data_IF_960095885206
#
_entry.id   IF_960095885206
#
_cell.length_a   1.000
_cell.length_b   1.000
_cell.length_c   1.000
_cell.angle_alpha   90.00
_cell.angle_beta   90.00
_cell.angle_gamma   90.00
#
_symmetry.space_group_name_H-M   'P 1'
#
loop_
_entity.id
_entity.type
_entity.pdbx_description
1 polymer ?
#
# COMPACT_ATOMS: atom_id res chain seq x y z
N UNK A 1 -3.14 -15.57 -0.76
CA UNK A 1 -4.28 -15.22 -0.16
C UNK A 1 -4.93 -13.95 -1.00
N UNK A 2 -4.12 -12.75 -0.90
CA UNK A 2 -3.88 -11.54 -1.76
C UNK A 2 -4.39 -11.96 -3.18
N UNK A 3 -3.88 -12.33 -4.07
CA UNK A 3 -4.06 -12.82 -5.08
C UNK A 3 -5.82 -13.41 -5.16
N UNK A 4 -6.40 -13.85 -4.52
CA UNK A 4 -7.37 -14.55 -4.76
C UNK A 4 -8.45 -13.30 -4.54
N UNK A 5 -8.36 -11.76 -4.12
CA UNK A 5 -9.06 -10.99 -3.36
C UNK A 5 -9.45 -10.14 -4.88
N UNK A 6 -8.71 -10.48 -5.87
CA UNK A 6 -9.15 -9.24 -6.65
C UNK A 6 -10.16 -10.25 -8.00
N UNK A 7 -10.62 -11.69 -7.59
CA UNK A 7 -11.25 -12.35 -8.32
C UNK A 7 -12.71 -12.56 -7.42
N UNK A 8 -12.78 -11.81 -6.84
CA UNK A 8 -14.60 -11.71 -5.90
C UNK A 8 -14.75 -10.02 -6.32
N UNK A 9 -15.94 -10.12 -6.60
CA UNK A 9 -16.74 -8.81 -6.77
C UNK A 9 -16.64 -8.03 -5.52
N UNK A 10 -15.82 -7.33 -4.57
CA UNK A 10 -15.51 -6.78 -3.77
C UNK A 10 -15.87 -5.51 -3.72
N UNK A 11 -16.76 -4.99 -3.11
CA UNK A 11 -16.95 -3.48 -3.34
C UNK A 11 -15.30 -2.93 -2.51
N UNK A 12 -14.74 -1.92 -3.40
CA UNK A 12 -13.14 -1.37 -3.20
C UNK A 12 -13.08 -0.86 -1.57
N UNK A 13 -13.84 0.15 -1.48
CA UNK A 13 -14.02 0.56 -0.15
C UNK A 13 -13.61 -0.85 1.16
N UNK A 14 -14.53 -1.47 0.74
CA UNK A 14 -14.58 -3.02 1.78
C UNK A 14 -12.87 -3.34 1.71
N UNK A 15 -12.32 -3.20 0.64
CA UNK A 15 -10.96 -3.77 0.33
C UNK A 15 -10.22 -3.16 1.02
N UNK A 16 -10.31 -1.75 0.95
CA UNK A 16 -9.28 -0.96 1.43
C UNK A 16 -9.48 -0.11 2.63
N UNK A 17 -10.68 -0.68 3.20
CA UNK A 17 -10.69 -0.68 4.75
C UNK A 17 -10.03 -2.02 5.97
N UNK A 18 -10.06 -3.23 4.70
CA UNK A 18 -9.31 -4.41 5.82
C UNK A 18 -7.89 -4.32 5.14
N UNK A 19 -7.44 -3.24 4.46
CA UNK A 19 -5.85 -3.55 4.21
C UNK A 19 -5.23 -2.42 4.66
N UNK A 20 -5.91 -0.97 4.97
CA UNK A 20 -5.43 0.09 5.83
C UNK A 20 -5.70 -0.57 7.42
N UNK A 21 -6.54 -1.16 7.83
CA UNK A 21 -6.60 -2.07 9.34
C UNK A 21 -5.42 -3.02 9.46
N UNK A 22 -5.09 -3.82 8.15
CA UNK A 22 -3.63 -4.74 8.23
C UNK A 22 -2.59 -3.90 8.87
N UNK A 23 -2.36 -2.88 7.80
CA UNK A 23 -1.33 -1.93 7.67
C UNK A 23 -1.12 -1.30 9.35
N UNK A 24 -2.07 -0.74 9.49
CA UNK A 24 -1.75 -0.18 11.04
C UNK A 24 -1.71 -1.16 12.16
N UNK A 25 -2.76 -2.36 12.25
CA UNK A 25 -2.44 -3.17 13.56
C UNK A 25 -0.61 -4.16 13.26
N UNK A 26 0.19 -3.80 11.95
CA UNK A 26 1.30 -4.48 11.92
C UNK A 26 2.76 -3.51 12.65
N UNK A 27 2.16 -2.42 13.05
CA UNK A 27 2.98 -1.27 13.40
C UNK A 27 3.18 -1.40 15.29
N UNK A 28 2.10 -1.85 15.58
CA UNK A 28 2.50 -1.88 17.26
C UNK A 28 3.57 -2.06 17.82
N UNK A 29 4.20 -3.16 17.12
CA UNK A 29 5.36 -4.10 17.79
C UNK A 29 6.46 -3.32 17.29
N UNK A 30 6.49 -2.19 16.43
CA UNK A 30 7.81 -1.43 15.49
C UNK A 30 8.40 -0.57 16.34
N UNK A 31 9.65 -0.62 16.84
CA UNK A 31 10.00 1.14 16.85
C UNK A 31 9.62 2.30 15.47
N UNK A 32 9.15 3.36 16.24
CA UNK A 32 8.96 4.46 14.93
C UNK A 32 10.65 4.46 14.08
N UNK A 33 11.60 4.21 14.47
CA UNK A 33 12.83 4.26 13.97
C UNK A 33 13.27 3.39 12.85
N UNK A 34 12.30 1.78 12.64
CA UNK A 34 12.22 0.87 11.88
C UNK A 34 11.55 1.64 10.65
N UNK A 35 12.25 1.54 9.40
CA UNK A 35 11.07 1.58 7.96
C UNK A 35 10.05 0.77 7.89
N UNK A 36 8.75 1.10 7.13
CA UNK A 36 7.52 0.65 6.67
C UNK A 36 7.91 -1.28 6.33
N UNK A 37 9.21 -1.71 5.56
CA UNK A 37 9.36 -2.12 4.54
C UNK A 37 10.58 -3.07 5.40
N UNK A 38 10.73 -3.02 6.70
CA UNK A 38 11.37 -3.78 7.56
C UNK A 38 10.59 -4.52 8.16
N UNK A 39 9.55 -4.13 8.42
CA UNK A 39 8.18 -4.53 9.32
C UNK A 39 7.59 -5.52 8.69
N UNK A 40 6.71 -6.46 9.76
CA UNK A 40 6.00 -7.08 9.42
C UNK A 40 4.95 -6.68 7.98
N UNK A 41 4.51 -7.84 7.00
CA UNK A 41 3.91 -7.39 5.92
C UNK A 41 4.44 -6.81 4.54
N UNK A 42 6.00 -6.21 5.01
CA UNK A 42 6.49 -5.55 4.17
C UNK A 42 6.48 -6.38 2.20
N UNK A 43 5.98 -7.48 1.86
CA UNK A 43 5.71 -7.85 0.42
C UNK A 43 4.33 -7.50 0.39
N UNK A 44 3.37 -8.21 1.86
CA UNK A 44 2.08 -7.15 1.39
C UNK A 44 1.66 -5.97 1.12
N UNK A 45 2.42 -4.89 1.97
CA UNK A 45 2.89 -3.95 1.43
C UNK A 45 3.21 -2.95 0.07
N UNK A 46 4.59 -3.53 -0.24
CA UNK A 46 4.83 -3.24 -1.81
C UNK A 46 3.80 -3.39 -2.61
N UNK A 47 3.16 -4.76 -2.74
CA UNK A 47 2.43 -4.96 -3.41
C UNK A 47 1.31 -4.06 -3.49
N UNK A 48 0.65 -3.72 -2.79
CA UNK A 48 -0.57 -2.70 -2.72
C UNK A 48 0.19 -1.31 -3.10
N UNK A 49 1.28 -0.96 -2.86
CA UNK A 49 1.66 0.19 -3.08
C UNK A 49 1.95 0.14 -4.98
N UNK A 50 2.67 -0.78 -5.32
CA UNK A 50 2.78 -1.25 -6.98
C UNK A 50 1.70 -1.36 -8.11
N UNK A 51 0.52 -2.33 -7.03
CA UNK A 51 -0.94 -1.71 -7.39
C UNK A 51 -1.23 -0.32 -7.39
N UNK A 52 -1.15 0.57 -6.86
CA UNK A 52 -1.89 1.88 -7.00
C UNK A 52 -0.57 2.83 -7.56
N UNK A 53 0.57 2.59 -7.85
CA UNK A 53 1.64 2.57 -8.50
C UNK A 53 1.08 2.48 -10.33
N UNK A 54 0.70 1.32 -10.54
CA UNK A 54 0.62 0.84 -11.46
C UNK A 54 -1.38 1.17 -12.19
N UNK A 55 -1.98 2.25 -11.18
CA UNK A 55 -3.34 2.22 -11.34
C UNK A 55 -4.49 1.48 -11.28
N UNK A 56 -3.82 0.38 -11.26
CA UNK A 56 -4.98 -1.24 -10.79
C UNK A 56 -6.44 -0.73 -9.61
N UNK A 57 -5.52 -0.43 -8.54
CA UNK A 57 -6.00 0.47 -6.86
C UNK A 57 -5.67 2.15 -7.91
N UNK A 58 -6.87 2.81 -8.27
CA UNK A 58 -6.55 4.26 -8.24
C UNK A 58 -6.52 5.05 -7.45
N UNK A 59 -5.50 5.93 -7.44
CA UNK A 59 -5.72 6.97 -6.42
C UNK A 59 -6.97 7.75 -6.09
N UNK A 60 -7.94 7.96 -6.71
CA UNK A 60 -9.03 7.97 -6.64
C UNK A 60 -9.83 7.51 -5.75
N UNK A 61 -9.64 6.10 -5.65
CA UNK A 61 -10.28 5.02 -4.90
C UNK A 61 -9.85 5.50 -3.17
N UNK A 62 -8.22 5.18 -3.63
CA UNK A 62 -7.59 5.78 -2.32
C UNK A 62 -8.05 7.14 -1.80
N UNK A 63 -8.31 7.61 -2.03
CA UNK A 63 -8.80 9.31 -1.72
C UNK A 63 -9.54 9.52 -1.12
N UNK A 64 -10.84 9.23 -1.88
CA UNK A 64 -12.34 9.02 -1.50
C UNK A 64 -12.32 7.91 -0.12
N UNK A 65 -11.38 7.05 -0.36
CA UNK A 65 -12.07 6.14 1.38
C UNK A 65 -11.27 6.93 2.18
N UNK A 66 -9.63 7.38 2.01
CA UNK A 66 -9.31 8.40 3.31
C UNK A 66 -10.33 9.34 3.82
N UNK A 67 -10.44 10.03 2.56
CA UNK A 67 -11.59 10.93 3.22
C UNK A 67 -12.91 10.31 3.96
N UNK A 68 -13.57 9.62 3.58
CA UNK A 68 -14.22 8.66 4.31
C UNK A 68 -14.17 8.54 5.74
N UNK A 69 -12.49 8.26 6.08
CA UNK A 69 -12.16 7.91 7.44
C UNK A 69 -11.59 9.15 7.93
N UNK A 70 -12.04 9.98 7.37
CA UNK A 70 -11.48 11.59 7.95
C UNK A 70 -10.14 11.38 8.55
N UNK A 71 -9.21 11.13 7.21
CA UNK A 71 -7.58 11.39 7.43
C UNK A 71 -7.38 12.99 7.36
N UNK A 72 -6.44 13.21 8.34
CA UNK A 72 -5.80 14.39 7.69
C UNK A 72 -5.12 14.67 6.35
N UNK A 73 -4.97 15.86 5.79
CA UNK A 73 -3.90 15.43 4.13
C UNK A 73 -3.04 16.88 4.44
N UNK A 74 -2.06 16.93 3.49
CA UNK A 74 -0.96 17.69 3.08
C UNK A 74 -0.67 17.99 2.11
N UNK A 75 0.80 18.58 1.78
CA UNK A 75 1.25 18.77 0.04
C UNK A 75 1.15 17.22 -0.30
N UNK A 76 1.51 16.10 1.10
CA UNK A 76 1.92 15.05 0.33
C UNK A 76 0.67 13.38 0.55
N UNK A 77 -0.35 14.47 0.62
CA UNK A 77 -1.50 13.69 0.13
C UNK A 77 -2.19 13.25 1.27
N UNK A 78 -2.99 12.27 1.71
CA UNK A 78 -3.65 11.52 3.29
C UNK A 78 -2.13 11.10 3.85
N UNK A 79 -2.89 11.42 4.97
CA UNK A 79 -1.81 11.18 6.37
C UNK A 79 -2.08 9.31 6.67
N UNK A 80 -2.10 8.78 5.57
CA UNK A 80 -2.31 7.41 5.98
C UNK A 80 -1.52 6.33 5.32
N UNK A 81 -1.44 4.94 5.92
CA UNK A 81 -0.67 3.94 5.69
C UNK A 81 -0.83 3.34 4.11
N UNK A 82 -1.81 3.87 3.15
CA UNK A 82 -2.16 3.66 1.93
C UNK A 82 -1.30 4.43 1.38
N UNK A 83 -0.92 5.74 1.72
CA UNK A 83 0.08 6.59 0.86
C UNK A 83 1.57 6.04 1.18
N UNK A 84 2.65 5.81 0.28
CA UNK A 84 3.52 5.45 0.06
C UNK A 84 4.11 6.65 0.59
N UNK A 85 4.35 7.64 -0.05
CA UNK A 85 5.09 8.98 0.21
C UNK A 85 4.84 9.30 1.66
N UNK A 86 4.00 9.25 2.41
CA UNK A 86 3.66 10.02 4.05
C UNK A 86 4.46 9.05 4.79
N UNK A 87 4.21 7.35 4.54
CA UNK A 87 5.32 6.27 5.87
C UNK A 87 6.24 5.77 5.36
N UNK A 88 7.10 6.44 3.94
CA UNK A 88 8.68 5.94 3.64
C UNK A 88 9.64 6.52 4.61
N UNK A 89 10.54 6.17 5.36
CA UNK A 89 11.54 6.59 5.92
C UNK A 89 12.54 7.15 5.13
N UNK A 90 13.64 7.40 5.36
CA UNK A 90 14.70 7.71 4.60
C UNK A 90 16.01 6.64 5.16
N UNK A 91 15.50 5.19 5.17
CA UNK A 91 16.51 3.82 5.92
C UNK A 91 16.70 3.01 4.52
N UNK A 92 17.69 2.39 4.74
CA UNK A 92 18.00 1.81 3.55
C UNK A 92 17.16 0.82 2.79
N UNK A 93 16.53 0.37 3.33
CA UNK A 93 15.14 -0.76 3.51
C UNK A 93 14.20 0.12 2.11
N UNK A 94 14.02 0.70 3.10
CA UNK A 94 12.54 1.87 2.65
C UNK A 94 13.08 2.53 1.73
N UNK A 95 14.52 3.01 1.01
CA UNK A 95 15.03 3.69 -0.11
C UNK A 95 14.87 2.48 -1.07
N UNK A 96 15.30 1.38 -0.98
CA UNK A 96 15.76 0.13 -1.97
C UNK A 96 14.12 0.13 -2.22
N UNK A 97 13.34 -0.87 -1.54
CA UNK A 97 11.39 -0.54 -1.94
C UNK A 97 10.82 0.85 -2.51
N UNK A 98 12.09 2.26 -2.86
CA UNK A 98 11.45 3.26 -3.28
C UNK A 98 11.93 2.83 -4.65
N UNK A 99 13.28 2.84 -5.35
CA UNK A 99 13.68 2.41 -5.97
C UNK A 99 12.84 1.19 -6.66
N UNK A 100 12.78 -0.03 -6.03
CA UNK A 100 11.40 -0.79 -6.71
C UNK A 100 10.48 -0.88 -7.25
N UNK A 101 9.35 0.91 -6.93
CA UNK A 101 8.35 1.18 -7.08
C UNK A 101 8.75 1.89 -8.13
N UNK A 102 9.65 2.70 -8.36
CA UNK A 102 9.98 3.82 -9.15
C UNK A 102 10.13 2.84 -10.28
N UNK A 103 10.96 2.16 -10.34
CA UNK A 103 11.51 1.16 -11.74
C UNK A 103 10.69 -0.06 -11.83
N UNK A 104 9.46 0.14 -11.51
CA UNK A 104 7.96 -0.60 -11.57
C UNK A 104 8.31 -2.24 -11.52
N UNK A 105 9.11 -2.58 -10.67
CA UNK A 105 9.54 -3.64 -10.22
C UNK A 105 8.30 -4.74 -10.15
N UNK A 106 7.88 -5.87 -10.65
CA UNK A 106 6.49 -6.50 -10.11
C UNK A 106 6.95 -7.65 -9.08
N UNK A 107 7.28 -7.89 -7.99
CA UNK A 107 7.36 -9.09 -7.25
C UNK A 107 6.29 -10.14 -7.68
N UNK A 108 5.38 -9.92 -8.09
CA UNK A 108 4.02 -11.12 -8.42
C UNK A 108 4.26 -10.12 -9.59
N UNK A 109 4.43 -11.72 -11.16
CA UNK A 109 4.13 -11.63 -11.65
C UNK A 109 2.17 -11.25 -12.25
N UNK A 110 1.72 -10.28 -12.59
CA UNK A 110 0.27 -10.26 -12.45
C UNK A 110 -0.49 -10.49 -14.07
N UNK A 111 0.65 -11.09 -14.89
CA UNK A 111 -0.33 -11.71 -16.26
C UNK A 111 -0.63 -13.21 -16.16
N UNK A 112 0.29 -13.74 -15.34
CA UNK A 112 0.18 -15.26 -14.99
C UNK A 112 -1.35 -15.28 -14.09
N UNK A 113 -1.81 -13.99 -13.38
CA UNK A 113 -3.27 -14.08 -12.42
C UNK A 113 -4.28 -13.44 -13.50
N UNK A 114 -3.99 -13.01 -14.58
CA UNK A 114 -5.14 -12.23 -15.41
C UNK A 114 -5.71 -11.05 -14.60
N UNK A 115 -4.13 -10.01 -14.21
CA UNK A 115 -5.78 -8.91 -13.36
C UNK A 115 -5.28 -7.88 -13.99
N UNK A 116 -3.79 -7.88 -15.81
CA UNK A 116 -3.76 -6.81 -16.47
C UNK A 116 -3.89 -7.56 -17.79
#
# INVERSE_FOLDING_TARGET
MTIIYLRKSWKIENLLKKIDNLFKNSKDDYPATVGVMSQNLWYFRYFIYYLIKENVISKKEINSYCMSQKYGSNQKGYKSDLNWNYINSKDNVDEFFSELLEEKVPLIDLNYVNLI
#
